data_IF_309117418230
#
_entry.id   IF_309117418230
#
_cell.length_a   1.000
_cell.length_b   1.000
_cell.length_c   1.000
_cell.angle_alpha   90.00
_cell.angle_beta   90.00
_cell.angle_gamma   90.00
#
_symmetry.space_group_name_H-M   'P 1'
#
loop_
_entity.id
_entity.type
_entity.pdbx_description
1 polymer ?
#
# COMPACT_ATOMS: atom_id res chain seq x y z
N UNK A 1 3.89 5.01 46.69
CA UNK A 1 4.56 6.45 46.19
C UNK A 1 5.68 5.61 45.26
N UNK A 2 6.31 5.88 44.35
CA UNK A 2 7.01 5.33 43.99
C UNK A 2 7.30 5.96 42.44
N UNK A 3 7.43 7.01 41.99
CA UNK A 3 8.01 7.87 40.62
C UNK A 3 9.37 6.61 39.88
N UNK A 4 8.38 6.08 38.52
CA UNK A 4 9.69 6.16 38.09
C UNK A 4 9.83 6.82 36.93
N UNK A 5 11.41 7.44 36.12
CA UNK A 5 11.22 8.65 35.82
C UNK A 5 11.43 8.35 34.18
N UNK A 6 10.29 9.32 33.14
CA UNK A 6 10.65 9.22 32.01
C UNK A 6 11.91 9.86 31.20
N UNK A 7 12.46 9.08 30.23
CA UNK A 7 13.20 9.65 29.66
C UNK A 7 13.25 9.59 28.03
N UNK A 8 12.76 10.46 27.07
CA UNK A 8 11.98 11.36 25.51
C UNK A 8 13.75 10.98 24.83
N UNK A 9 13.89 10.01 24.44
CA UNK A 9 14.83 9.90 22.90
C UNK A 9 14.23 11.36 21.99
N UNK A 10 15.13 11.64 21.50
CA UNK A 10 15.40 12.55 20.18
C UNK A 10 16.12 11.81 19.39
N UNK A 11 15.63 11.63 18.32
CA UNK A 11 16.37 11.23 16.84
C UNK A 11 16.23 12.36 15.74
N UNK A 12 17.18 12.71 15.40
CA UNK A 12 17.04 13.37 14.29
C UNK A 12 18.23 12.97 12.93
N UNK A 13 16.94 11.49 12.33
CA UNK A 13 17.68 10.85 11.13
C UNK A 13 16.68 10.22 10.56
N UNK A 14 16.35 10.66 9.37
CA UNK A 14 15.96 10.17 7.75
C UNK A 14 14.47 9.37 8.09
N UNK A 15 13.42 10.04 8.41
CA UNK A 15 11.95 9.62 8.18
C UNK A 15 11.32 10.08 7.09
N UNK A 16 11.41 8.76 6.22
CA UNK A 16 10.62 8.55 4.82
C UNK A 16 10.18 7.70 4.43
N UNK A 17 9.55 6.51 5.20
CA UNK A 17 8.38 5.74 5.16
C UNK A 17 7.45 6.64 4.31
N UNK A 18 7.30 6.19 2.86
CA UNK A 18 6.52 7.16 1.79
C UNK A 18 5.03 7.51 2.79
N UNK A 19 4.35 6.87 3.77
CA UNK A 19 2.84 6.95 4.29
C UNK A 19 3.15 7.74 5.74
N UNK A 20 3.80 8.03 6.33
CA UNK A 20 4.43 7.82 8.20
C UNK A 20 4.98 9.46 8.14
N UNK A 21 5.81 9.97 7.59
CA UNK A 21 6.15 11.16 7.70
C UNK A 21 5.12 12.55 8.09
N UNK A 22 3.89 12.41 7.49
CA UNK A 22 2.99 13.51 7.06
C UNK A 22 2.39 14.39 8.68
N UNK A 23 1.86 13.61 9.24
CA UNK A 23 0.98 14.16 10.54
C UNK A 23 1.72 14.60 11.82
N UNK A 24 3.29 15.16 11.43
CA UNK A 24 3.53 15.90 12.72
C UNK A 24 3.67 14.93 14.07
N UNK A 25 3.99 13.45 13.24
CA UNK A 25 3.98 12.97 14.69
C UNK A 25 5.01 13.00 15.60
N UNK A 26 4.83 12.86 16.92
CA UNK A 26 6.07 12.31 17.81
C UNK A 26 5.59 11.01 18.36
N UNK A 27 6.06 9.81 16.64
CA UNK A 27 5.81 8.80 16.93
C UNK A 27 6.19 7.95 18.40
N UNK A 28 4.93 7.39 19.20
CA UNK A 28 5.27 6.75 20.90
C UNK A 28 4.88 5.39 20.48
N UNK A 29 5.55 4.80 20.39
CA UNK A 29 5.50 3.13 20.25
C UNK A 29 4.90 2.94 21.56
N UNK A 30 3.44 2.04 21.49
CA UNK A 30 2.93 1.64 22.92
C UNK A 30 2.16 -0.05 23.07
N UNK A 31 2.41 -0.63 23.84
CA UNK A 31 2.43 -1.76 24.20
C UNK A 31 0.91 -2.07 24.96
N UNK A 32 0.14 -2.55 23.66
CA UNK A 32 -1.12 -3.13 24.26
C UNK A 32 -1.23 -4.68 24.67
N UNK A 33 -1.42 -5.76 25.79
CA UNK A 33 -1.25 -7.10 25.96
C UNK A 33 -2.74 -7.19 26.10
N UNK A 34 -3.57 -8.09 25.20
CA UNK A 34 -4.18 -9.13 25.48
C UNK A 34 -4.06 -10.13 24.98
N UNK A 35 -4.43 -11.21 25.77
CA UNK A 35 -4.54 -12.65 25.96
C UNK A 35 -5.21 -13.19 24.83
N UNK A 36 -4.67 -13.51 24.28
CA UNK A 36 -5.52 -14.82 22.99
C UNK A 36 -5.18 -14.19 21.29
N UNK A 37 -4.54 -13.04 21.23
CA UNK A 37 -3.72 -12.69 19.37
C UNK A 37 -3.50 -11.39 20.04
N UNK A 38 -1.90 -10.77 19.39
CA UNK A 38 -1.91 -9.86 18.23
C UNK A 38 -0.43 -10.09 17.49
N UNK A 39 -0.37 -9.19 16.60
CA UNK A 39 0.46 -8.80 15.58
C UNK A 39 0.94 -7.50 15.47
N UNK A 40 0.96 -7.23 16.58
CA UNK A 40 1.71 -5.57 16.91
C UNK A 40 2.24 -5.95 17.93
N UNK A 41 3.58 -5.54 17.87
CA UNK A 41 4.67 -5.62 18.79
C UNK A 41 5.66 -4.79 18.92
N UNK A 42 5.79 -4.21 20.46
CA UNK A 42 7.03 -2.84 20.68
C UNK A 42 8.08 -3.97 21.35
N UNK A 43 9.48 -3.10 20.62
CA UNK A 43 10.94 -3.07 21.10
C UNK A 43 11.47 -1.82 22.00
N UNK A 44 12.26 -2.52 22.85
CA UNK A 44 13.00 -2.24 23.48
C UNK A 44 14.68 -2.29 22.68
N UNK A 45 15.76 -1.24 23.29
CA UNK A 45 16.78 -1.10 22.29
C UNK A 45 17.86 -1.43 23.04
N UNK A 46 19.34 -2.14 22.49
CA UNK A 46 20.94 -1.95 23.03
C UNK A 46 21.18 -0.70 21.65
N UNK A 47 22.28 -0.30 22.19
CA UNK A 47 22.97 0.68 21.22
C UNK A 47 24.35 0.30 20.12
N UNK A 48 24.36 0.72 19.25
CA UNK A 48 25.46 1.44 19.04
C UNK A 48 25.65 2.71 17.66
N UNK A 49 26.49 3.42 17.53
CA UNK A 49 26.32 4.46 16.89
C UNK A 49 27.39 4.73 15.38
N UNK A 50 27.39 5.76 14.36
CA UNK A 50 28.25 6.15 13.26
C UNK A 50 27.99 5.83 12.10
N UNK A 51 27.60 6.86 11.27
CA UNK A 51 27.86 8.12 10.75
C UNK A 51 28.45 7.93 9.19
N UNK A 52 28.08 8.38 8.09
CA UNK A 52 28.80 9.36 7.41
C UNK A 52 27.58 10.04 6.25
N UNK A 53 28.47 10.71 5.04
CA UNK A 53 27.79 11.72 4.80
C UNK A 53 26.77 11.59 3.21
N UNK A 54 26.27 12.64 2.63
CA UNK A 54 25.44 13.23 1.06
C UNK A 54 26.64 13.68 0.37
N UNK A 55 26.39 13.27 -0.71
CA UNK A 55 26.58 13.92 -1.92
C UNK A 55 25.70 13.58 -3.36
N UNK A 56 25.05 15.00 -3.72
CA UNK A 56 23.94 14.93 -4.78
C UNK A 56 25.24 15.35 -5.67
N UNK A 57 24.88 15.10 -7.21
CA UNK A 57 24.77 15.46 -8.71
C UNK A 57 24.21 14.75 -9.93
N UNK A 58 23.22 15.23 -10.16
CA UNK A 58 22.96 15.34 -11.48
C UNK A 58 23.80 15.68 -12.68
N UNK A 59 24.49 15.51 -13.82
CA UNK A 59 24.64 15.77 -15.09
C UNK A 59 25.73 15.27 -15.60
N UNK A 60 25.12 14.72 -17.11
CA UNK A 60 25.70 15.07 -18.52
C UNK A 60 27.10 15.15 -19.14
N UNK A 61 27.44 13.89 -19.82
CA UNK A 61 28.64 13.41 -20.64
C UNK A 61 29.09 14.68 -21.33
N UNK A 62 29.84 14.81 -22.35
CA UNK A 62 30.28 13.95 -22.96
C UNK A 62 31.89 13.77 -23.40
N UNK A 63 32.27 12.35 -23.59
CA UNK A 63 32.94 11.56 -24.64
C UNK A 63 34.94 12.81 -24.34
N UNK A 64 35.98 11.14 -24.65
CA UNK A 64 37.25 11.19 -25.37
C UNK A 64 38.54 10.78 -24.69
N UNK A 65 39.68 10.38 -24.79
CA UNK A 65 39.90 9.17 -25.43
C UNK A 65 41.37 8.57 -25.39
N UNK A 66 41.59 7.87 -25.76
CA UNK A 66 42.97 6.89 -25.62
C UNK A 66 43.95 6.49 -24.64
N UNK A 67 44.05 5.12 -24.83
CA UNK A 67 44.92 4.55 -24.42
C UNK A 67 46.29 4.70 -23.00
N UNK A 68 47.05 3.25 -22.48
CA UNK A 68 48.02 2.51 -23.41
C UNK A 68 47.82 1.66 -22.47
N UNK A 69 48.39 -0.17 -22.83
CA UNK A 69 48.19 -1.38 -22.36
C UNK A 69 49.56 -1.56 -22.07
N UNK A 70 50.13 -2.35 -20.93
CA UNK A 70 51.54 -2.92 -20.52
C UNK A 70 51.10 -4.08 -19.58
N UNK A 71 51.76 -5.29 -19.84
CA UNK A 71 51.30 -6.44 -18.80
C UNK A 71 52.09 -7.12 -17.44
N UNK A 72 51.52 -8.41 -17.27
CA UNK A 72 51.65 -9.16 -16.74
C UNK A 72 50.94 -8.94 -14.82
N UNK A 73 50.56 -10.15 -14.04
CA UNK A 73 49.82 -10.09 -12.69
C UNK A 73 48.44 -11.09 -12.81
N UNK A 74 49.02 -12.24 -12.94
CA UNK A 74 47.54 -13.36 -12.52
C UNK A 74 47.32 -13.25 -11.15
N UNK A 75 46.26 -12.79 -10.58
CA UNK A 75 45.59 -13.25 -9.36
C UNK A 75 44.93 -11.82 -9.29
N UNK A 76 43.35 -12.76 -9.47
CA UNK A 76 41.71 -11.92 -8.47
C UNK A 76 41.92 -11.16 -10.23
N UNK A 77 41.39 -12.15 -10.95
CA UNK A 77 40.14 -11.28 -12.20
C UNK A 77 38.73 -11.07 -11.38
N UNK A 78 39.40 -9.83 -11.15
CA UNK A 78 37.76 -8.75 -11.00
C UNK A 78 37.52 -8.24 -12.57
N UNK A 79 36.62 -8.81 -13.20
CA UNK A 79 35.82 -8.47 -14.47
C UNK A 79 35.55 -6.80 -14.22
N UNK A 80 36.14 -6.50 -15.00
CA UNK A 80 36.12 -5.07 -15.26
C UNK A 80 35.23 -4.56 -16.67
N UNK A 81 34.41 -5.64 -16.87
CA UNK A 81 34.17 -5.89 -18.04
C UNK A 81 32.22 -6.12 -18.21
N UNK A 82 31.60 -6.08 -17.41
CA UNK A 82 30.15 -6.19 -17.00
C UNK A 82 29.47 -4.84 -16.91
N UNK A 83 28.60 -4.36 -17.60
CA UNK A 83 27.90 -3.35 -17.46
C UNK A 83 26.68 -3.73 -16.59
N UNK A 84 26.90 -4.31 -15.82
CA UNK A 84 25.57 -4.96 -14.63
C UNK A 84 26.35 -5.50 -13.73
N UNK A 85 25.56 -6.05 -12.56
CA UNK A 85 25.38 -6.72 -11.84
C UNK A 85 24.74 -8.21 -11.89
N UNK A 86 25.94 -9.46 -11.76
CA UNK A 86 25.08 -10.25 -11.22
C UNK A 86 23.60 -10.84 -10.67
N UNK A 87 22.54 -11.37 -11.35
CA UNK A 87 21.59 -11.98 -10.56
C UNK A 87 21.69 -11.93 -9.25
N UNK A 88 22.38 -13.02 -8.48
CA UNK A 88 22.71 -13.47 -7.68
C UNK A 88 23.41 -12.53 -6.43
N UNK A 89 24.30 -11.39 -7.30
CA UNK A 89 24.73 -10.37 -6.28
C UNK A 89 23.73 -9.29 -6.04
N UNK A 90 22.34 -8.90 -6.89
CA UNK A 90 21.80 -8.45 -6.54
C UNK A 90 20.86 -9.02 -5.80
N UNK A 91 20.21 -10.10 -5.84
CA UNK A 91 19.30 -10.83 -5.05
C UNK A 91 20.06 -10.60 -3.11
N UNK A 92 21.70 -11.38 -3.35
CA UNK A 92 22.04 -10.86 -1.48
C UNK A 92 22.03 -9.83 -1.15
N UNK A 93 22.29 -8.08 -2.21
CA UNK A 93 21.86 -7.22 -1.79
C UNK A 93 20.50 -6.85 -1.16
N UNK A 94 19.48 -7.57 -2.32
CA UNK A 94 17.77 -7.26 -1.92
C UNK A 94 17.85 -8.10 -0.36
N UNK A 95 17.99 -9.27 -0.29
CA UNK A 95 17.85 -10.43 1.20
C UNK A 95 18.59 -9.64 1.93
N UNK A 96 19.81 -8.72 2.13
CA UNK A 96 20.39 -7.83 2.96
C UNK A 96 19.75 -6.89 3.70
N UNK A 97 18.90 -6.20 2.60
CA UNK A 97 18.26 -4.84 2.83
C UNK A 97 16.65 -6.05 3.84
N UNK A 98 16.22 -6.97 3.29
CA UNK A 98 15.04 -7.30 3.96
C UNK A 98 15.35 -8.82 3.72
N UNK A 99 15.57 -9.82 4.39
CA UNK A 99 14.88 -11.23 4.31
C UNK A 99 13.84 -11.45 3.85
N UNK A 100 13.67 -12.51 2.80
CA UNK A 100 12.29 -13.06 2.39
C UNK A 100 11.44 -13.96 3.73
N UNK A 101 12.44 -14.37 4.69
CA UNK A 101 12.01 -14.87 5.76
C UNK A 101 11.26 -13.95 6.79
N UNK A 102 11.16 -12.95 6.38
CA UNK A 102 10.20 -11.54 7.12
C UNK A 102 9.12 -11.54 6.79
N UNK A 103 8.75 -12.16 5.45
CA UNK A 103 7.59 -12.31 5.00
C UNK A 103 6.50 -13.02 6.06
N UNK A 104 5.19 -12.78 6.25
CA UNK A 104 4.05 -13.40 6.30
C UNK A 104 4.07 -15.13 5.81
N UNK A 105 3.47 -15.53 7.04
CA UNK A 105 3.68 -17.41 6.22
C UNK A 105 2.91 -17.98 5.35
N UNK A 106 1.88 -16.97 5.04
CA UNK A 106 0.67 -17.32 4.09
C UNK A 106 1.12 -16.77 2.49
N UNK A 107 2.72 -15.71 2.41
CA UNK A 107 2.79 -14.92 1.52
C UNK A 107 3.87 -15.73 0.38
N UNK A 108 4.23 -15.31 -0.63
CA UNK A 108 4.87 -15.65 -1.86
C UNK A 108 6.02 -14.61 -1.90
N UNK A 109 7.12 -14.94 -1.39
CA UNK A 109 8.39 -13.78 -2.04
C UNK A 109 9.10 -13.88 -2.35
N UNK A 110 10.54 -13.38 -2.80
CA UNK A 110 11.52 -13.67 -3.31
C UNK A 110 11.98 -13.49 -4.47
N UNK A 111 12.79 -14.39 -4.94
CA UNK A 111 12.60 -14.94 -6.39
C UNK A 111 11.79 -15.64 -7.09
N UNK A 112 10.65 -15.27 -7.60
CA UNK A 112 9.42 -15.65 -8.28
C UNK A 112 9.92 -16.82 -9.81
N UNK A 113 10.50 -15.55 -10.90
CA UNK A 113 11.41 -16.20 -11.88
C UNK A 113 12.64 -16.26 -12.09
N UNK A 114 13.41 -17.43 -12.75
CA UNK A 114 14.64 -17.32 -12.77
C UNK A 114 14.50 -17.61 -14.09
N UNK A 115 15.26 -17.16 -15.34
CA UNK A 115 15.73 -17.48 -16.20
C UNK A 115 16.56 -18.39 -15.87
N UNK A 116 17.05 -19.51 -17.26
CA UNK A 116 17.91 -20.46 -17.01
C UNK A 116 19.67 -19.78 -17.10
N UNK A 117 19.75 -18.89 -17.89
CA UNK A 117 20.80 -18.48 -17.98
C UNK A 117 20.40 -16.93 -17.93
N UNK A 118 20.69 -16.46 -16.76
CA UNK A 118 20.41 -14.76 -16.19
C UNK A 118 21.35 -13.92 -17.21
N UNK A 119 21.09 -12.75 -17.61
CA UNK A 119 22.21 -11.41 -17.91
C UNK A 119 22.12 -10.78 -16.90
N UNK A 120 23.42 -10.34 -16.88
CA UNK A 120 24.23 -9.14 -16.00
C UNK A 120 22.97 -8.29 -15.79
N UNK A 121 22.33 -7.92 -14.45
CA UNK A 121 21.12 -7.09 -14.65
C UNK A 121 22.03 -5.38 -14.65
N UNK A 122 21.48 -4.37 -15.90
CA UNK A 122 22.11 -3.79 -16.08
C UNK A 122 20.42 -3.08 -15.54
N UNK A 123 19.02 -3.43 -16.47
CA UNK A 123 17.60 -2.50 -15.76
C UNK A 123 16.75 -3.30 -15.10
N UNK A 124 16.58 -2.64 -13.94
CA UNK A 124 15.39 -3.21 -13.18
C UNK A 124 13.93 -1.84 -13.53
N UNK A 125 12.60 -2.64 -13.63
CA UNK A 125 11.30 -2.16 -13.40
C UNK A 125 11.01 -2.19 -12.31
N UNK A 126 10.69 -1.42 -11.42
CA UNK A 126 9.69 -1.14 -10.29
C UNK A 126 8.37 -1.20 -10.34
N UNK A 127 7.41 -1.98 -10.45
CA UNK A 127 6.09 -1.93 -10.15
C UNK A 127 5.53 -2.37 -8.74
N UNK A 128 4.44 -1.94 -8.71
CA UNK A 128 2.98 -2.01 -7.42
C UNK A 128 2.72 -3.69 -8.29
N UNK A 129 2.30 -3.47 -9.21
CA UNK A 129 1.60 -4.62 -9.59
C UNK A 129 2.07 -4.55 -11.51
N UNK A 130 2.68 -5.66 -11.56
CA UNK A 130 2.85 -6.41 -13.01
C UNK A 130 1.79 -6.80 -13.64
N UNK A 131 1.36 -6.23 -14.52
CA UNK A 131 0.50 -6.37 -15.83
C UNK A 131 1.15 -6.55 -16.78
N UNK A 132 -0.10 -6.95 -17.69
CA UNK A 132 0.44 -6.98 -18.93
C UNK A 132 0.94 -5.87 -19.80
N UNK A 133 0.21 -4.79 -19.25
CA UNK A 133 0.84 -3.05 -20.22
C UNK A 133 2.73 -3.03 -19.17
N UNK A 134 2.61 -2.89 -17.83
CA UNK A 134 3.80 -3.24 -17.37
C UNK A 134 5.04 -4.18 -18.28
N UNK A 135 4.09 -5.36 -18.37
CA UNK A 135 4.97 -6.12 -18.99
C UNK A 135 5.56 -5.65 -20.27
N UNK A 136 4.59 -5.10 -21.07
CA UNK A 136 5.39 -4.57 -23.09
C UNK A 136 6.18 -3.01 -22.35
N UNK A 137 6.19 -2.64 -21.38
CA UNK A 137 6.54 -1.65 -21.24
C UNK A 137 8.29 -1.83 -20.73
N UNK A 138 8.46 -3.45 -19.96
CA UNK A 138 9.70 -4.11 -19.39
C UNK A 138 10.30 -4.58 -20.69
N UNK A 139 9.64 -4.87 -21.82
CA UNK A 139 9.81 -5.47 -23.26
C UNK A 139 10.82 -4.29 -23.78
N UNK A 140 10.12 -3.19 -23.68
CA UNK A 140 10.76 -2.09 -24.49
C UNK A 140 11.63 -1.60 -23.56
N UNK A 141 11.82 -1.43 -22.76
CA UNK A 141 12.83 -0.76 -21.81
C UNK A 141 14.40 -1.65 -21.70
N UNK A 142 14.22 -2.99 -22.43
CA UNK A 142 15.06 -3.87 -22.09
C UNK A 142 15.28 -4.23 -20.67
N UNK A 143 14.50 -4.77 -19.99
CA UNK A 143 14.34 -5.02 -18.40
C UNK A 143 15.31 -5.77 -18.60
N UNK A 144 16.27 -6.64 -17.27
CA UNK A 144 16.45 -7.81 -16.72
C UNK A 144 16.04 -8.45 -15.64
N UNK A 145 15.45 -7.25 -14.46
CA UNK A 145 15.05 -7.46 -13.57
C UNK A 145 13.69 -6.75 -13.38
N UNK A 146 12.71 -7.26 -13.11
CA UNK A 146 11.36 -7.09 -12.52
C UNK A 146 11.46 -7.28 -11.41
N UNK A 147 11.41 -5.98 -10.36
CA UNK A 147 10.82 -6.11 -9.03
C UNK A 147 9.30 -5.59 -8.41
N UNK A 148 8.32 -6.85 -8.76
CA UNK A 148 6.97 -6.26 -8.61
C UNK A 148 6.19 -6.50 -7.14
N UNK A 149 5.69 -5.23 -6.21
CA UNK A 149 5.13 -5.35 -5.10
C UNK A 149 4.61 -6.56 -4.37
N UNK A 150 3.60 -6.66 -5.50
CA UNK A 150 2.33 -7.59 -5.43
C UNK A 150 3.07 -9.15 -6.23
N UNK A 151 2.98 -10.59 -5.67
CA UNK A 151 3.32 -11.59 -6.32
C UNK A 151 2.26 -11.86 -7.32
N UNK A 152 3.02 -11.94 -9.15
CA UNK A 152 2.29 -11.89 -10.01
C UNK A 152 1.61 -14.05 -9.67
N UNK A 153 2.80 -14.69 -9.24
CA UNK A 153 2.49 -15.56 -8.71
C UNK A 153 2.45 -16.01 -7.54
N UNK A 154 0.69 -15.44 -7.03
CA UNK A 154 0.31 -15.44 -5.18
C UNK A 154 -0.03 -16.82 -4.61
N UNK A 155 -0.46 -18.01 -5.88
CA UNK A 155 -0.93 -19.32 -5.78
C UNK A 155 -0.36 -20.17 -6.51
N UNK A 156 0.20 -21.32 -6.05
CA UNK A 156 0.83 -22.05 -7.15
C UNK A 156 0.46 -22.31 -8.35
N UNK A 157 1.00 -22.68 -8.82
CA UNK A 157 1.01 -22.74 -10.81
C UNK A 157 0.71 -24.28 -10.56
N UNK A 158 0.44 -24.73 -11.56
CA UNK A 158 0.15 -26.60 -11.87
C UNK A 158 0.47 -26.52 -13.25
N UNK A 159 0.75 -25.48 -13.91
CA UNK A 159 1.36 -25.17 -15.38
C UNK A 159 1.52 -24.04 -16.02
N UNK A 160 2.73 -23.88 -16.51
CA UNK A 160 2.95 -22.62 -17.25
C UNK A 160 2.61 -23.05 -18.46
N UNK A 161 1.58 -21.66 -19.53
CA UNK A 161 1.15 -22.22 -20.50
C UNK A 161 0.54 -20.18 -21.18
N UNK A 162 0.07 -20.52 -22.27
CA UNK A 162 -0.29 -18.95 -22.61
C UNK A 162 -1.83 -18.50 -22.24
N UNK A 163 -2.37 -19.40 -21.47
CA UNK A 163 -3.99 -19.68 -21.11
C UNK A 163 -4.12 -18.58 -20.09
N UNK A 164 -3.70 -18.07 -19.10
CA UNK A 164 -4.49 -16.55 -18.21
C UNK A 164 -3.17 -16.04 -18.59
N UNK A 165 -3.66 -14.74 -17.90
CA UNK A 165 -2.46 -13.13 -18.13
C UNK A 165 -1.34 -14.16 -17.15
N UNK A 166 -1.36 -14.36 -16.05
CA UNK A 166 -0.42 -14.41 -15.22
C UNK A 166 0.92 -15.56 -15.61
N UNK A 167 0.28 -16.39 -16.43
CA UNK A 167 0.85 -17.60 -16.84
C UNK A 167 1.79 -16.91 -18.28
N UNK A 168 0.90 -16.21 -19.01
CA UNK A 168 1.32 -15.61 -19.81
C UNK A 168 2.75 -14.66 -19.36
N UNK A 169 2.93 -13.78 -18.35
CA UNK A 169 3.90 -12.89 -18.03
C UNK A 169 4.99 -14.00 -17.55
N UNK A 170 4.75 -14.70 -16.88
CA UNK A 170 5.70 -15.97 -16.65
C UNK A 170 6.68 -16.36 -17.83
N UNK A 171 5.94 -17.01 -18.74
CA UNK A 171 6.18 -17.65 -20.05
C UNK A 171 6.99 -16.47 -20.67
N UNK A 172 6.47 -15.00 -21.10
CA UNK A 172 7.19 -13.89 -21.67
C UNK A 172 8.73 -13.43 -20.36
N UNK A 173 8.55 -13.56 -19.05
CA UNK A 173 10.08 -13.84 -18.71
C UNK A 173 10.97 -14.62 -18.42
N UNK A 174 10.86 -15.98 -19.01
CA UNK A 174 11.59 -17.03 -19.36
C UNK A 174 11.77 -16.79 -20.63
N UNK A 175 11.25 -16.51 -21.22
CA UNK A 175 11.46 -16.35 -23.05
C UNK A 175 12.53 -15.07 -23.27
N UNK A 176 12.35 -14.50 -22.77
CA UNK A 176 13.17 -12.63 -22.51
C UNK A 176 14.26 -12.77 -21.53
N UNK A 177 14.54 -14.06 -20.81
CA UNK A 177 15.57 -13.96 -19.79
C UNK A 177 15.04 -12.83 -18.64
N UNK A 178 14.50 -12.30 -18.20
CA UNK A 178 13.80 -11.32 -17.36
C UNK A 178 13.15 -12.18 -16.13
N UNK A 179 14.04 -11.58 -14.80
CA UNK A 179 14.16 -12.25 -13.39
C UNK A 179 12.67 -11.60 -12.67
N UNK A 180 11.96 -12.27 -12.16
CA UNK A 180 10.86 -11.89 -11.44
C UNK A 180 11.33 -11.65 -9.82
N UNK A 181 11.15 -10.43 -9.34
CA UNK A 181 11.54 -10.88 -7.94
C UNK A 181 10.32 -10.06 -7.20
N UNK A 182 9.74 -10.56 -5.95
CA UNK A 182 8.45 -9.79 -5.40
C UNK A 182 8.63 -9.74 -3.99
N UNK A 183 8.66 -8.71 -2.95
CA UNK A 183 9.25 -8.67 -2.08
C UNK A 183 7.85 -8.18 -0.88
N UNK A 184 6.94 -7.89 -0.91
CA UNK A 184 5.28 -8.25 -0.78
C UNK A 184 5.87 -7.74 1.03
N UNK A 185 5.15 -8.62 1.94
CA UNK A 185 5.04 -8.11 3.16
C UNK A 185 6.65 -8.18 3.68
N UNK A 186 7.44 -9.08 3.13
CA UNK A 186 8.62 -8.93 3.80
C UNK A 186 9.07 -7.60 3.65
N UNK A 187 8.95 -6.40 3.15
CA UNK A 187 9.42 -5.13 2.82
C UNK A 187 8.36 -4.22 3.58
N UNK A 188 7.17 -4.43 4.03
CA UNK A 188 6.28 -3.95 5.05
C UNK A 188 6.70 -3.85 6.78
N UNK A 189 7.73 -4.78 6.76
CA UNK A 189 8.18 -4.56 8.45
C UNK A 189 9.45 -3.85 8.58
N UNK A 190 10.03 -2.98 7.04
CA UNK A 190 11.42 -2.97 7.78
C UNK A 190 11.56 -1.72 7.30
N UNK A 191 11.93 -0.69 8.36
CA UNK A 191 12.50 0.59 8.77
C UNK A 191 13.95 0.93 7.91
N UNK A 192 14.02 1.26 6.26
CA UNK A 192 15.50 1.86 5.81
C UNK A 192 16.08 0.58 6.03
N UNK A 193 15.29 -0.46 5.41
CA UNK A 193 17.00 -2.00 5.52
C UNK A 193 17.02 -2.62 6.95
N UNK A 194 16.60 -2.04 7.94
CA UNK A 194 16.63 -2.72 9.11
C UNK A 194 15.40 -3.67 9.50
N UNK A 195 15.43 -4.57 9.94
CA UNK A 195 14.12 -5.34 10.32
C UNK A 195 14.21 -4.66 11.76
N UNK A 196 12.37 -4.34 12.14
CA UNK A 196 12.62 -3.20 13.49
C UNK A 196 12.14 -5.08 13.91
N UNK A 197 13.16 -5.79 15.17
CA UNK A 197 13.20 -6.83 16.02
C UNK A 197 11.27 -6.69 16.91
N UNK A 198 10.93 -7.42 17.09
CA UNK A 198 9.68 -7.34 17.50
C UNK A 198 8.61 -6.08 16.67
N UNK A 199 8.50 -5.57 15.75
CA UNK A 199 7.44 -5.61 14.89
C UNK A 199 6.98 -6.06 14.03
N UNK A 200 5.97 -5.74 13.47
CA UNK A 200 4.67 -6.40 12.51
C UNK A 200 4.41 -5.52 11.41
N UNK A 201 3.10 -5.51 11.25
CA UNK A 201 2.55 -4.69 9.78
C UNK A 201 1.70 -3.72 10.72
N UNK A 202 1.87 -2.80 9.81
CA UNK A 202 0.76 -1.49 10.44
C UNK A 202 1.55 -0.47 11.33
N UNK A 203 1.22 0.42 11.74
CA UNK A 203 1.56 1.32 12.49
C UNK A 203 0.30 2.42 13.29
N UNK A 204 0.64 2.16 14.82
CA UNK A 204 -0.04 2.90 15.43
C UNK A 204 0.66 4.15 16.16
N UNK A 205 -0.14 5.54 15.60
CA UNK A 205 0.67 6.80 15.81
C UNK A 205 0.04 7.33 17.13
N UNK A 206 0.62 8.57 17.62
CA UNK A 206 0.07 9.34 18.66
C UNK A 206 0.17 11.39 18.02
N UNK A 207 -0.36 11.44 17.92
CA UNK A 207 -0.45 12.88 17.14
C UNK A 207 -0.05 13.67 18.26
N UNK A 208 1.14 14.51 17.89
CA UNK A 208 1.36 16.04 19.30
C UNK A 208 0.57 16.72 19.43
N UNK A 209 -0.77 17.18 18.80
CA UNK A 209 -1.64 18.01 18.93
C UNK A 209 -2.83 17.26 18.36
N UNK A 210 -3.78 16.93 18.56
CA UNK A 210 -5.34 16.44 18.07
C UNK A 210 -5.44 17.53 16.89
N UNK A 211 -6.31 16.99 15.48
CA UNK A 211 -6.67 17.61 14.68
C UNK A 211 -8.14 17.26 14.18
N UNK A 212 -9.09 17.96 13.89
CA UNK A 212 -9.96 17.23 13.17
C UNK A 212 -10.12 15.94 12.28
N UNK A 213 -10.70 15.64 12.22
CA UNK A 213 -11.40 14.47 10.95
C UNK A 213 -10.92 15.26 9.72
N UNK A 214 -11.61 16.40 9.18
CA UNK A 214 -11.46 16.96 8.08
C UNK A 214 -10.40 17.40 7.95
N UNK A 215 -9.23 17.77 8.65
CA UNK A 215 -7.86 18.09 8.62
C UNK A 215 -7.19 16.74 8.24
N UNK A 216 -7.77 15.61 9.05
CA UNK A 216 -6.74 14.42 8.95
C UNK A 216 -7.28 14.26 7.03
N UNK A 217 -8.25 13.77 6.83
CA UNK A 217 -8.70 13.87 5.51
C UNK A 217 -7.69 14.66 4.60
N UNK A 218 -8.01 15.70 4.79
CA UNK A 218 -7.27 17.15 3.75
C UNK A 218 -5.40 15.99 3.75
N UNK A 219 -4.60 16.13 4.74
CA UNK A 219 -3.65 16.05 5.12
C UNK A 219 -3.44 14.23 4.60
N UNK A 220 -4.30 13.91 4.27
CA UNK A 220 -4.11 12.04 4.06
C UNK A 220 -4.15 12.36 1.84
N UNK A 221 -5.08 12.98 1.84
CA UNK A 221 -5.60 13.37 0.26
C UNK A 221 -4.25 14.12 -0.31
N UNK A 222 -3.73 15.63 0.28
CA UNK A 222 -2.05 16.12 0.24
C UNK A 222 -1.17 14.92 0.04
N UNK A 223 -1.02 14.10 1.14
CA UNK A 223 0.05 13.31 1.14
C UNK A 223 0.29 11.98 0.28
N UNK A 224 -1.11 11.30 -0.02
CA UNK A 224 -0.88 10.06 -1.16
C UNK A 224 -1.22 10.95 -2.21
N UNK A 225 -1.55 12.35 -2.56
CA UNK A 225 -1.73 12.77 -3.98
C UNK A 225 -3.08 12.10 -4.68
N UNK A 226 -4.31 12.16 -3.63
CA UNK A 226 -5.16 11.71 -4.46
C UNK A 226 -6.51 12.40 -4.33
N UNK A 227 -7.38 12.53 -5.43
CA UNK A 227 -8.31 13.65 -5.12
C UNK A 227 -9.58 13.40 -4.31
N UNK A 228 -9.76 12.20 -3.78
CA UNK A 228 -10.44 11.74 -3.02
C UNK A 228 -9.98 10.75 -1.98
N UNK A 229 -11.01 10.12 -0.97
CA UNK A 229 -11.34 9.54 -0.06
C UNK A 229 -12.31 8.99 0.53
N UNK A 230 -12.61 7.36 1.01
CA UNK A 230 -13.48 7.28 1.81
C UNK A 230 -13.65 7.45 3.11
N UNK A 231 -14.55 7.87 3.93
CA UNK A 231 -14.66 8.33 4.95
C UNK A 231 -16.04 7.57 6.06
N UNK A 232 -15.73 7.16 6.77
CA UNK A 232 -16.72 6.29 7.60
C UNK A 232 -16.88 7.20 8.66
N UNK A 233 -17.64 8.08 9.43
CA UNK A 233 -16.92 8.41 10.72
C UNK A 233 -17.79 7.59 11.60
N UNK A 234 -17.51 7.80 12.95
CA UNK A 234 -17.42 7.17 14.22
C UNK A 234 -19.10 7.21 14.25
N UNK A 235 -19.82 6.37 15.23
CA UNK A 235 -21.42 6.53 15.81
C UNK A 235 -21.49 7.59 16.92
N UNK A 236 -22.79 8.48 16.13
CA UNK A 236 -22.60 9.66 16.96
C UNK A 236 -21.53 11.18 16.73
N UNK A 237 -20.23 11.24 15.97
CA UNK A 237 -19.36 11.78 15.82
C UNK A 237 -19.48 12.57 14.06
N UNK A 238 -18.88 13.76 14.24
CA UNK A 238 -18.82 14.78 13.00
C UNK A 238 -17.50 14.76 12.04
N UNK A 239 -17.39 15.59 11.25
CA UNK A 239 -16.20 15.79 10.44
C UNK A 239 -15.17 16.78 11.58
N UNK A 240 -15.58 17.25 12.51
CA UNK A 240 -14.84 18.63 13.48
C UNK A 240 -15.09 17.56 14.38
N UNK A 241 -15.16 16.65 15.15
CA UNK A 241 -14.26 15.65 15.85
C UNK A 241 -12.85 15.86 15.95
N UNK A 242 -12.50 15.50 17.07
CA UNK A 242 -11.15 15.41 17.18
C UNK A 242 -10.48 14.12 17.22
N UNK A 243 -9.11 13.59 16.62
CA UNK A 243 -8.41 12.14 16.65
C UNK A 243 -7.02 12.64 17.12
N UNK A 244 -6.63 12.11 18.36
CA UNK A 244 -5.01 12.28 18.43
C UNK A 244 -4.84 10.81 18.39
N UNK A 245 -4.83 9.96 18.67
CA UNK A 245 -4.66 8.30 17.81
C UNK A 245 -4.63 7.91 16.41
N UNK A 246 -3.77 7.17 15.84
CA UNK A 246 -4.15 6.72 14.50
C UNK A 246 -4.01 5.42 14.06
N UNK A 247 -4.55 4.65 13.90
CA UNK A 247 -3.70 3.25 13.68
C UNK A 247 -3.77 3.27 11.73
N UNK A 248 -3.06 2.37 11.09
CA UNK A 248 -2.17 2.89 10.06
C UNK A 248 -1.99 1.52 9.30
N UNK A 249 -2.54 0.97 8.24
CA UNK A 249 -2.32 -0.43 7.77
C UNK A 249 -2.18 0.18 5.93
N UNK A 250 -1.10 0.36 5.17
CA UNK A 250 -1.22 0.39 3.79
C UNK A 250 -2.30 -0.93 3.16
N UNK A 251 -2.63 -1.01 1.97
CA UNK A 251 -3.48 -1.86 1.24
C UNK A 251 -4.99 -2.78 2.21
N UNK A 252 -4.71 -3.99 2.50
CA UNK A 252 -5.99 -4.40 2.69
C UNK A 252 -5.67 -4.62 4.55
N UNK A 253 -5.65 -3.60 5.43
CA UNK A 253 -5.03 -3.54 6.79
C UNK A 253 -6.50 -3.66 7.02
N UNK A 254 -7.25 -4.41 7.29
CA UNK A 254 -8.74 -5.34 8.10
C UNK A 254 -7.73 -5.98 9.33
N UNK A 255 -7.20 -6.80 8.81
CA UNK A 255 -6.82 -7.58 10.08
C UNK A 255 -5.77 -7.51 10.52
N UNK A 256 -5.14 -6.35 10.45
CA UNK A 256 -4.17 -5.72 10.90
C UNK A 256 -4.70 -4.47 12.12
N UNK A 257 -5.81 -3.97 12.05
CA UNK A 257 -6.16 -3.16 12.54
C UNK A 257 -6.91 -3.54 13.14
N UNK A 258 -7.74 -4.69 13.37
CA UNK A 258 -9.20 -5.11 13.65
C UNK A 258 -8.33 -5.24 15.67
N UNK A 259 -9.06 -4.26 16.06
CA UNK A 259 -8.89 -4.60 17.68
C UNK A 259 -8.12 -3.54 18.30
N UNK A 260 -7.25 -2.86 17.28
CA UNK A 260 -6.37 -1.84 17.71
C UNK A 260 -7.37 -1.00 18.18
N UNK A 261 -7.20 -0.22 19.81
CA UNK A 261 -7.81 1.21 19.82
C UNK A 261 -7.38 2.68 19.61
N UNK A 262 -8.07 3.06 18.43
CA UNK A 262 -7.42 4.19 17.95
C UNK A 262 -9.14 5.10 17.82
N UNK A 263 -7.96 6.41 17.61
CA UNK A 263 -9.61 7.51 16.89
C UNK A 263 -9.64 7.31 15.28
N UNK A 264 -8.91 7.33 14.38
CA UNK A 264 -8.64 6.69 13.32
C UNK A 264 -8.18 5.70 12.64
N UNK A 265 -8.63 4.82 12.18
CA UNK A 265 -7.88 3.92 11.53
C UNK A 265 -8.18 4.10 9.83
N UNK A 266 -6.89 4.45 8.86
CA UNK A 266 -5.99 4.63 7.96
C UNK A 266 -5.74 3.18 7.35
N UNK A 267 -6.35 3.11 6.04
CA UNK A 267 -5.83 1.72 5.34
C UNK A 267 -6.48 2.00 3.66
N UNK A 268 -6.18 0.97 2.95
CA UNK A 268 -6.48 1.55 2.04
C UNK A 268 -8.08 1.04 1.39
N UNK A 269 -8.08 -0.01 1.90
CA UNK A 269 -9.67 -0.79 1.80
C UNK A 269 -9.78 -2.23 2.71
N UNK A 270 -11.42 -1.78 3.38
CA UNK A 270 -12.05 -2.91 3.91
C UNK A 270 -13.30 -3.58 3.37
N UNK A 271 -13.90 -4.44 4.20
CA UNK A 271 -14.92 -5.01 3.92
C UNK A 271 -15.92 -4.23 5.08
N UNK A 272 -17.57 -3.95 4.22
CA UNK A 272 -18.25 -2.70 4.53
C UNK A 272 -19.24 -2.98 5.73
N UNK A 273 -19.38 -4.34 6.42
CA UNK A 273 -19.32 -4.54 7.87
C UNK A 273 -18.08 -4.31 8.50
N UNK A 274 -16.55 -4.52 8.49
CA UNK A 274 -15.80 -4.25 9.10
C UNK A 274 -15.56 -2.39 9.72
N UNK A 275 -16.29 -1.77 8.10
CA UNK A 275 -16.37 -0.66 8.53
C UNK A 275 -17.09 -0.16 9.60
N UNK A 276 -18.46 -0.82 9.14
CA UNK A 276 -19.59 -0.78 10.07
C UNK A 276 -19.19 -0.81 11.66
N UNK A 277 -18.59 -2.19 11.80
CA UNK A 277 -17.83 -2.33 13.48
C UNK A 277 -17.33 -1.49 13.96
N UNK A 278 -16.27 -0.89 13.10
CA UNK A 278 -15.26 0.18 13.67
C UNK A 278 -15.90 1.20 14.16
N UNK A 279 -16.90 2.02 13.26
CA UNK A 279 -17.81 3.21 12.91
C UNK A 279 -18.22 2.72 14.73
N UNK A 280 -19.38 1.63 14.57
CA UNK A 280 -19.96 1.17 16.17
C UNK A 280 -19.46 1.10 17.32
N UNK A 281 -17.79 0.87 17.14
CA UNK A 281 -16.73 1.18 18.21
C UNK A 281 -16.32 2.45 18.97
N UNK A 282 -16.42 3.07 18.36
CA UNK A 282 -16.03 4.56 18.09
C UNK A 282 -14.93 5.20 17.09
N UNK A 283 -14.61 4.01 16.34
CA UNK A 283 -13.23 4.40 15.77
C UNK A 283 -13.77 5.17 14.06
N UNK A 284 -13.20 6.16 14.09
CA UNK A 284 -13.44 6.80 12.58
C UNK A 284 -12.61 6.14 11.50
N UNK A 285 -13.05 5.99 10.27
CA UNK A 285 -12.21 5.46 9.04
C UNK A 285 -11.81 6.61 7.81
N UNK A 286 -10.74 6.32 7.43
CA UNK A 286 -10.24 6.31 6.17
C UNK A 286 -9.77 5.60 5.04
N UNK A 287 -10.53 5.13 4.07
CA UNK A 287 -9.94 4.12 3.11
C UNK A 287 -9.51 5.05 1.41
N UNK A 288 -8.66 5.16 1.56
CA UNK A 288 -7.51 5.48 -0.18
C UNK A 288 -7.14 4.64 -0.98
N UNK A 289 -7.96 3.51 -1.25
CA UNK A 289 -8.08 2.78 -2.05
C UNK A 289 -6.44 1.57 -2.11
N UNK A 290 -6.16 0.63 -2.34
CA UNK A 290 -5.39 -0.38 -2.23
C UNK A 290 -4.27 0.21 -2.48
N UNK A 291 -3.97 0.02 -3.98
CA UNK A 291 -2.70 0.29 -4.73
C UNK A 291 -2.32 1.97 -4.61
N UNK A 292 -3.75 2.97 -4.56
CA UNK A 292 -3.17 4.08 -3.86
C UNK A 292 -2.17 4.40 -2.50
N UNK A 293 -3.01 3.93 -1.67
CA UNK A 293 -1.95 3.31 -0.53
C UNK A 293 -0.57 3.16 -0.31
N UNK A 294 -0.48 2.62 -1.17
CA UNK A 294 0.86 1.68 -1.33
C UNK A 294 2.11 1.90 -2.30
N UNK A 295 1.40 2.93 -3.58
CA UNK A 295 2.39 3.00 -4.50
C UNK A 295 3.40 4.29 -4.58
N UNK A 296 2.87 5.09 -3.38
CA UNK A 296 3.83 5.83 -3.24
C UNK A 296 5.00 5.50 -2.53
N UNK A 297 5.36 4.49 -2.02
CA UNK A 297 6.37 3.57 -1.27
C UNK A 297 7.50 3.53 -2.46
N UNK A 298 6.98 2.84 -3.51
CA UNK A 298 8.55 2.30 -4.89
C UNK A 298 8.93 3.84 -5.00
N UNK A 299 7.88 4.89 -5.14
CA UNK A 299 9.22 5.99 -5.18
C UNK A 299 10.32 6.46 -4.49
N UNK A 300 9.88 6.51 -3.04
CA UNK A 300 10.84 6.25 -1.96
C UNK A 300 11.59 5.17 -1.92
N UNK A 301 11.21 3.57 -2.52
CA UNK A 301 12.45 2.70 -2.65
C UNK A 301 13.26 2.76 -4.16
N UNK A 302 12.95 2.99 -4.71
CA UNK A 302 14.19 3.53 -6.06
C UNK A 302 15.16 4.04 -5.79
N UNK A 303 14.96 5.00 -4.69
CA UNK A 303 16.73 6.05 -4.24
C UNK A 303 17.34 5.27 -3.80
N UNK A 304 16.64 4.25 -2.60
CA UNK A 304 17.18 3.64 -1.83
C UNK A 304 17.67 2.22 -2.64
N UNK A 305 17.20 1.49 -3.40
CA UNK A 305 17.43 0.41 -4.15
C UNK A 305 18.47 0.88 -5.22
N UNK A 306 18.85 2.27 -5.40
CA UNK A 306 20.05 3.06 -6.32
C UNK A 306 21.19 3.15 -5.83
N UNK A 307 21.05 3.32 -4.21
CA UNK A 307 22.13 3.65 -3.03
C UNK A 307 22.81 1.72 -2.79
N UNK A 308 21.43 1.24 -2.69
CA UNK A 308 22.07 0.02 -2.33
C UNK A 308 22.64 -0.91 -3.28
N UNK A 309 22.64 -0.77 -5.45
CA UNK A 309 22.91 -1.38 -6.17
C UNK A 309 24.45 -0.80 -6.81
N UNK A 310 24.38 0.48 -6.35
CA UNK A 310 25.49 1.67 -7.07
C UNK A 310 24.90 1.54 -8.23
N UNK A 311 25.73 2.37 -9.34
CA UNK A 311 25.79 2.89 -10.52
C UNK A 311 25.41 1.91 -11.77
N UNK A 312 26.06 0.57 -11.45
CA UNK A 312 25.93 -0.42 -12.46
C UNK A 312 24.40 -0.48 -13.30
N UNK A 313 23.31 -0.17 -11.93
CA UNK A 313 21.98 -0.39 -12.06
C UNK A 313 21.18 0.67 -12.21
N UNK A 314 20.79 0.71 -13.59
CA UNK A 314 19.20 1.81 -13.70
C UNK A 314 18.30 1.29 -13.13
N UNK A 315 17.55 1.90 -12.00
CA UNK A 315 16.34 1.82 -11.60
C UNK A 315 15.48 2.96 -12.19
N UNK A 316 14.22 1.99 -12.62
CA UNK A 316 13.20 3.02 -13.60
C UNK A 316 11.81 2.11 -13.24
N UNK A 317 11.20 3.34 -12.37
CA UNK A 317 9.52 3.05 -11.93
C UNK A 317 8.92 2.91 -13.22
N UNK A 318 7.85 1.93 -13.19
CA UNK A 318 6.70 1.72 -14.34
C UNK A 318 5.82 3.15 -14.19
N UNK A 319 5.54 3.63 -15.75
CA UNK A 319 4.95 4.60 -16.46
C UNK A 319 3.77 3.53 -16.60
N UNK A 320 3.49 2.39 -16.80
CA UNK A 320 2.16 2.05 -16.98
C UNK A 320 1.55 1.14 -16.04
N UNK A 321 2.34 1.58 -14.70
CA UNK A 321 1.40 1.17 -13.62
C UNK A 321 0.40 1.80 -13.24
N UNK A 322 -0.57 1.12 -12.79
CA UNK A 322 -1.91 1.78 -12.59
C UNK A 322 -2.69 1.22 -11.60
N UNK A 323 -4.21 2.73 -10.75
CA UNK A 323 -5.13 1.00 -9.59
C UNK A 323 -5.89 0.92 -11.30
N UNK A 324 -6.20 -0.23 -10.83
CA UNK A 324 -7.69 -0.79 -11.75
C UNK A 324 -9.22 -0.18 -11.94
N UNK A 325 -8.66 0.30 -10.93
CA UNK A 325 -9.86 1.41 -10.35
C UNK A 325 -10.12 3.10 -10.79
N UNK A 326 -11.00 3.53 -10.80
CA UNK A 326 -10.95 4.93 -11.39
C UNK A 326 -12.42 5.08 -10.94
N UNK A 327 -12.25 6.58 -10.24
CA UNK A 327 -13.59 7.28 -9.59
C UNK A 327 -13.93 7.76 -10.57
N UNK A 328 -15.50 7.61 -11.21
CA UNK A 328 -16.22 8.06 -11.93
C UNK A 328 -17.07 9.19 -11.04
N UNK A 329 -17.36 10.68 -11.69
CA UNK A 329 -17.99 11.21 -11.34
C UNK A 329 -18.13 12.71 -10.27
N UNK A 330 -16.75 12.79 -9.83
CA UNK A 330 -16.45 13.37 -8.42
C UNK A 330 -16.59 15.40 -8.41
N UNK A 331 -17.70 16.03 -9.37
CA UNK A 331 -17.61 17.31 -8.92
C UNK A 331 -17.82 17.39 -7.67
N UNK A 332 -17.59 18.15 -6.85
CA UNK A 332 -17.82 18.33 -5.22
C UNK A 332 -18.83 19.11 -5.04
N UNK A 333 -19.90 18.11 -4.40
CA UNK A 333 -21.37 18.52 -3.62
C UNK A 333 -21.05 17.92 -2.61
N UNK A 334 -20.41 18.81 -1.37
CA UNK A 334 -19.97 18.52 -0.44
C UNK A 334 -21.41 18.71 0.43
N UNK A 335 -22.62 18.28 -0.02
CA UNK A 335 -23.85 19.07 0.97
C UNK A 335 -24.24 17.90 1.33
N UNK A 336 -24.05 17.48 2.96
CA UNK A 336 -24.31 15.72 3.44
C UNK A 336 -25.44 16.61 4.13
N UNK A 337 -26.80 15.97 3.75
CA UNK A 337 -28.12 16.31 4.65
C UNK A 337 -28.23 15.56 6.05
N UNK A 338 -27.52 16.31 7.02
CA UNK A 338 -28.32 15.43 8.20
C UNK A 338 -29.38 14.90 8.58
N UNK A 339 -29.28 13.12 8.57
CA UNK A 339 -30.86 12.44 8.96
C UNK A 339 -30.75 12.25 9.99
N UNK A 340 -31.04 13.39 10.83
CA UNK A 340 -30.58 13.25 12.50
C UNK A 340 -31.83 14.35 13.31
N UNK A 341 -32.95 14.32 12.49
CA UNK A 341 -34.09 14.96 13.53
C UNK A 341 -35.20 13.91 13.80
N UNK A 342 -35.49 13.58 14.61
CA UNK A 342 -36.94 12.71 14.95
C UNK A 342 -38.04 12.99 14.53
N UNK A 343 -38.93 12.37 13.55
CA UNK A 343 -39.80 12.90 13.36
C UNK A 343 -40.95 13.08 14.15
N UNK A 344 -41.28 14.33 13.89
CA UNK A 344 -42.31 15.41 14.76
C UNK A 344 -43.65 15.41 13.63
N UNK A 345 -44.54 13.85 14.55
CA UNK A 345 -46.13 14.21 13.88
C UNK A 345 -46.38 15.50 14.25
N UNK A 346 -46.63 16.31 13.39
CA UNK A 346 -47.59 17.24 12.94
C UNK A 346 -49.15 16.54 11.73
N UNK A 347 -50.04 16.04 12.29
CA UNK A 347 -51.19 16.15 11.71
C UNK A 347 -51.68 17.88 11.23
N UNK A 348 -52.17 17.47 9.18
CA UNK A 348 -52.81 18.42 8.75
C UNK A 348 -54.00 18.08 8.99
N UNK A 349 -55.07 19.11 9.89
CA UNK A 349 -56.73 18.78 9.43
C UNK A 349 -56.68 19.12 8.11
N UNK A 350 -57.55 17.97 7.29
CA UNK A 350 -57.40 18.44 5.86
C UNK A 350 -59.61 18.51 6.68
N UNK A 351 -60.01 19.73 6.03
CA UNK A 351 -61.35 19.88 5.95
C UNK A 351 -62.27 18.93 4.73
N UNK A 352 -62.84 18.42 4.56
CA UNK A 352 -63.37 17.70 3.78
C UNK A 352 -64.47 18.80 3.15
N UNK A 353 -64.54 18.48 1.61
CA UNK A 353 -65.72 18.40 0.73
C UNK A 353 -66.45 17.93 0.65
N UNK A 354 -68.11 17.78 0.73
CA UNK A 354 -68.76 17.10 0.77
C UNK A 354 -69.19 16.69 -0.57
N UNK A 355 -69.38 15.26 -0.93
CA UNK A 355 -69.96 14.84 -2.36
C UNK A 355 -70.92 13.75 -2.15
N UNK A 356 -72.08 13.97 -2.78
CA UNK A 356 -72.98 12.70 -2.76
C UNK A 356 -72.98 11.41 -3.64
N UNK A 357 -73.78 10.53 -2.69
CA UNK A 357 -73.43 8.80 -2.89
C UNK A 357 -74.17 8.42 -4.19
N UNK A 358 -73.36 7.83 -4.98
CA UNK A 358 -73.95 6.68 -5.85
C UNK A 358 -73.61 5.15 -6.05
N UNK A 359 -74.12 4.18 -5.76
CA UNK A 359 -73.79 3.13 -6.06
C UNK A 359 -72.84 1.78 -6.11
N UNK A 360 -73.02 0.64 -6.31
CA UNK A 360 -72.08 -0.61 -5.88
C UNK A 360 -72.11 -2.00 -6.88
N UNK A 361 -70.62 -2.08 -7.30
CA UNK A 361 -70.40 -3.36 -8.17
C UNK A 361 -69.14 -3.79 -8.12
N UNK A 362 -68.51 -5.36 -8.13
CA UNK A 362 -68.31 -5.88 -7.06
C UNK A 362 -66.81 -6.53 -7.28
N UNK A 363 -66.72 -7.50 -6.66
CA UNK A 363 -65.12 -7.92 -6.14
C UNK A 363 -64.66 -8.62 -6.75
N UNK A 364 -63.10 -9.16 -6.44
CA UNK A 364 -62.62 -9.83 -6.99
C UNK A 364 -61.26 -9.87 -6.83
N UNK A 365 -61.05 -11.06 -6.29
CA UNK A 365 -59.83 -11.89 -5.25
C UNK A 365 -58.34 -11.34 -5.69
N UNK A 366 -57.46 -11.79 -4.67
CA UNK A 366 -56.37 -11.68 -4.47
C UNK A 366 -55.30 -12.85 -5.84
N UNK A 367 -54.53 -12.25 -5.98
CA UNK A 367 -53.35 -13.78 -6.04
C UNK A 367 -51.99 -12.65 -6.11
N UNK A 368 -50.64 -13.80 -5.46
CA UNK A 368 -49.63 -13.61 -4.68
C UNK A 368 -48.49 -13.35 -6.95
N UNK A 369 -47.53 -13.18 -6.82
CA UNK A 369 -46.46 -13.18 -7.49
C UNK A 369 -44.80 -13.28 -6.88
N UNK A 370 -44.65 -14.38 -6.86
CA UNK A 370 -43.04 -15.16 -6.96
C UNK A 370 -42.56 -15.32 -8.40
N UNK A 371 -41.70 -14.31 -8.86
CA UNK A 371 -40.97 -15.28 -9.51
C UNK A 371 -39.83 -14.11 -10.79
N UNK A 372 -38.77 -14.20 -10.80
CA UNK A 372 -38.13 -14.01 -11.35
C UNK A 372 -37.40 -12.64 -11.90
N UNK A 373 -36.14 -12.13 -12.25
CA UNK A 373 -35.54 -11.05 -12.57
C UNK A 373 -34.02 -11.81 -13.02
N UNK A 374 -34.35 -12.44 -14.69
CA UNK A 374 -32.83 -13.11 -15.30
C UNK A 374 -33.61 -12.01 -16.61
N UNK A 375 -32.03 -11.63 -17.31
CA UNK A 375 -31.56 -10.98 -18.55
C UNK A 375 -32.19 -9.78 -18.19
N UNK A 376 -31.15 -8.90 -18.63
CA UNK A 376 -31.03 -7.51 -19.30
C UNK A 376 -29.78 -7.64 -19.70
N UNK A 377 -28.58 -8.05 -20.41
CA UNK A 377 -27.59 -7.60 -21.25
C UNK A 377 -27.71 -8.01 -22.94
N UNK A 378 -27.81 -6.52 -23.46
CA UNK A 378 -27.17 -6.28 -24.85
C UNK A 378 -27.29 -4.57 -25.09
N UNK A 379 -27.16 -3.77 -24.83
CA UNK A 379 -26.74 -3.40 -26.11
C UNK A 379 -25.54 -2.28 -26.25
#
# INVERSE_FOLDING_TARGET
MNFVSLKVLHSKTLLKTCFFSFLNFHIKFYRQVHKGRPNIFIAKRGCDSTLFPRNRCYQHLPNSLFSTVTHLGAADMEDKSSKGLALKHVLCKLHAFASPALAESWDNVGLLVEPVTPRPIVNILLTNDLTEAVMREALELSTDLIISYHPPIFAPLKSVTTKTWKERLIATCLENRIALYSPHTSWDIVEGGIPVAGHGTGRLCVLKKPISILEAVERVKRHINIPYVRLALASGKDQDSLVETVALCPGSGTTVLKGVKADLWLTGEMFHHEVLDAAHQGTHVILCNHSDSERGFLKSFADTLSDLLGDKVCIILSHSDCDPLKTVGSEPTFAWRESGKPFRKNHPQFTRPRFEPRSPRPQQSSFNMTSTLADYATE
#
